data_IF_900764329953
#
_entry.id   IF_900764329953
#
_cell.length_a   1.000
_cell.length_b   1.000
_cell.length_c   1.000
_cell.angle_alpha   90.00
_cell.angle_beta   90.00
_cell.angle_gamma   90.00
#
_symmetry.space_group_name_H-M   'P 1'
#
loop_
_entity.id
_entity.type
_entity.pdbx_description
1 polymer ?
#
# COMPACT_ATOMS: atom_id res chain seq x y z
N UNK A 1 -3.12 10.69 6.88
CA UNK A 1 -2.11 10.14 7.36
C UNK A 1 -1.49 11.55 8.52
N UNK A 2 -1.18 11.02 9.62
CA UNK A 2 -0.61 12.08 10.49
C UNK A 2 1.09 12.20 10.43
N UNK A 3 1.86 13.34 9.37
CA UNK A 3 2.57 14.13 10.29
C UNK A 3 3.76 12.98 9.98
N UNK A 4 4.12 12.06 9.52
CA UNK A 4 5.44 11.74 8.68
C UNK A 4 6.54 12.46 8.40
N UNK A 5 7.61 13.48 8.83
CA UNK A 5 8.22 14.22 7.64
C UNK A 5 8.71 13.20 6.14
N UNK A 6 8.30 13.80 5.53
CA UNK A 6 8.33 13.39 4.01
C UNK A 6 7.41 12.43 3.37
N UNK A 7 6.19 12.69 4.33
CA UNK A 7 4.80 12.55 3.75
C UNK A 7 3.64 13.26 3.02
N UNK A 8 3.51 13.27 1.99
CA UNK A 8 2.38 14.78 1.53
C UNK A 8 1.35 14.36 2.38
N UNK A 9 0.48 15.06 2.97
CA UNK A 9 -0.79 14.45 3.30
C UNK A 9 -1.92 14.88 2.55
N UNK A 10 -1.80 15.42 1.29
CA UNK A 10 -2.66 15.36 0.50
C UNK A 10 -2.42 13.92 -0.55
N UNK A 11 -4.56 12.87 -0.70
CA UNK A 11 -4.72 11.71 -1.14
C UNK A 11 -4.62 11.85 -2.72
N UNK A 12 -3.93 11.14 -3.24
CA UNK A 12 -3.41 11.25 -4.79
C UNK A 12 -4.85 10.53 -4.95
N UNK A 13 -5.45 11.18 -5.87
CA UNK A 13 -6.69 10.90 -7.00
C UNK A 13 -6.30 9.12 -7.40
N UNK A 14 -4.99 9.70 -8.15
CA UNK A 14 -4.88 8.28 -8.95
C UNK A 14 -4.71 6.80 -8.11
N UNK A 15 -4.07 7.45 -6.99
CA UNK A 15 -3.53 6.42 -6.17
C UNK A 15 -4.99 5.84 -5.18
N UNK A 16 -5.61 6.54 -5.10
CA UNK A 16 -6.89 6.10 -4.31
C UNK A 16 -7.94 5.31 -5.73
N UNK A 17 -7.77 5.83 -6.52
CA UNK A 17 -8.49 5.24 -7.99
C UNK A 17 -7.57 3.79 -8.29
N UNK A 18 -6.66 3.59 -8.71
CA UNK A 18 -5.60 2.33 -8.35
C UNK A 18 -5.59 1.71 -6.98
N UNK A 19 -6.22 1.65 -6.38
CA UNK A 19 -6.30 0.68 -4.79
C UNK A 19 -7.97 0.27 -5.12
N UNK A 20 -8.88 1.31 -5.26
CA UNK A 20 -10.36 0.46 -5.94
C UNK A 20 -10.23 -0.41 -6.80
N UNK A 21 -9.44 0.12 -7.69
CA UNK A 21 -9.24 -1.51 -8.98
C UNK A 21 -8.70 -2.68 -8.47
N UNK A 22 -7.35 -2.54 -7.82
CA UNK A 22 -6.71 -3.48 -7.37
C UNK A 22 -7.99 -4.82 -6.48
N UNK A 23 -8.40 -3.85 -5.82
CA UNK A 23 -9.38 -4.17 -4.52
C UNK A 23 -10.43 -5.10 -5.23
N UNK A 24 -11.19 -4.20 -6.40
CA UNK A 24 -12.50 -4.93 -7.42
C UNK A 24 -11.53 -6.38 -8.58
N UNK A 25 -10.20 -6.13 -8.69
CA UNK A 25 -9.42 -7.21 -9.46
C UNK A 25 -9.38 -8.58 -8.11
N UNK A 26 -9.35 -8.37 -6.99
CA UNK A 26 -8.62 -9.44 -5.81
C UNK A 26 -10.61 -9.71 -5.56
N UNK A 27 -10.92 -9.38 -5.39
CA UNK A 27 -12.85 -9.86 -5.52
C UNK A 27 -12.88 -11.07 -6.26
N UNK A 28 -12.64 -10.44 -7.73
CA UNK A 28 -13.15 -11.01 -9.27
C UNK A 28 -12.22 -11.99 -9.19
N UNK A 29 -11.18 -12.37 -8.97
CA UNK A 29 -10.30 -13.26 -8.94
C UNK A 29 -9.41 -13.94 -7.71
N UNK A 30 -10.38 -13.68 -6.84
CA UNK A 30 -9.68 -14.40 -5.19
C UNK A 30 -8.26 -13.84 -5.17
N UNK A 31 -7.78 -12.28 -5.44
CA UNK A 31 -6.24 -12.18 -5.02
C UNK A 31 -5.16 -12.77 -6.41
N UNK A 32 -5.66 -13.47 -7.23
CA UNK A 32 -5.06 -13.78 -8.22
C UNK A 32 -4.80 -13.38 -9.65
N UNK A 33 -5.10 -12.29 -9.94
CA UNK A 33 -5.43 -11.14 -11.27
C UNK A 33 -4.42 -10.12 -11.32
N UNK A 34 -3.57 -9.87 -10.52
CA UNK A 34 -2.75 -8.69 -9.82
C UNK A 34 -1.39 -9.07 -10.39
N UNK A 35 -0.48 -8.47 -11.00
CA UNK A 35 1.27 -8.46 -10.99
C UNK A 35 1.55 -6.99 -11.92
N UNK A 36 2.46 -6.49 -10.60
CA UNK A 36 2.83 -4.90 -10.65
C UNK A 36 4.05 -5.12 -11.88
N UNK A 37 4.73 -4.52 -12.70
CA UNK A 37 5.60 -4.58 -13.82
C UNK A 37 6.08 -2.97 -13.81
N UNK A 38 7.68 -3.01 -12.85
CA UNK A 38 8.28 -1.59 -12.92
C UNK A 38 10.02 -2.02 -12.77
N UNK A 39 10.73 -0.93 -13.28
CA UNK A 39 12.25 -1.05 -13.44
C UNK A 39 12.61 -0.11 -12.59
N UNK A 40 11.87 0.57 -11.63
CA UNK A 40 12.27 1.37 -10.07
C UNK A 40 11.63 1.03 -9.46
N UNK A 41 11.23 -0.03 -8.56
CA UNK A 41 9.88 -0.91 -7.75
C UNK A 41 9.90 -0.06 -6.45
N UNK A 42 10.99 0.83 -6.03
CA UNK A 42 10.85 1.68 -4.94
C UNK A 42 11.78 2.53 -4.94
N UNK A 43 11.97 3.95 -5.35
CA UNK A 43 12.81 4.77 -5.31
C UNK A 43 12.81 5.75 -4.50
N UNK A 44 13.25 5.54 -3.02
CA UNK A 44 13.45 6.14 -1.96
C UNK A 44 12.58 6.53 -0.80
N UNK A 45 11.12 6.01 -0.97
CA UNK A 45 10.62 6.21 0.15
C UNK A 45 9.88 4.88 1.05
N UNK A 46 9.34 4.83 2.16
CA UNK A 46 8.68 4.14 3.36
C UNK A 46 7.22 3.91 2.45
N UNK A 47 6.69 5.16 2.08
CA UNK A 47 5.40 5.57 1.92
C UNK A 47 5.28 4.63 0.16
N UNK A 48 6.44 4.68 -0.39
CA UNK A 48 6.04 3.95 -1.80
C UNK A 48 5.93 2.58 -1.63
N UNK A 49 6.73 2.02 -0.25
CA UNK A 49 6.72 0.73 -0.39
C UNK A 49 4.95 0.04 0.47
N UNK A 50 4.58 1.07 1.49
CA UNK A 50 3.69 0.51 2.12
C UNK A 50 2.48 0.75 1.06
N UNK A 51 2.42 1.43 -0.04
CA UNK A 51 1.46 1.92 -1.25
C UNK A 51 1.52 0.89 -1.62
N UNK A 52 2.61 -0.24 -2.51
CA UNK A 52 2.68 -1.27 -3.24
C UNK A 52 1.72 -2.29 -2.50
N UNK A 53 2.03 -2.51 -1.33
CA UNK A 53 1.86 -3.91 -0.38
C UNK A 53 0.22 -3.57 -0.33
N UNK A 54 -0.17 -1.70 0.02
CA UNK A 54 -1.62 -1.93 0.33
C UNK A 54 -2.54 -2.20 -0.90
N UNK A 55 -1.91 -2.12 -2.02
CA UNK A 55 -2.19 -2.43 -3.64
C UNK A 55 -2.12 -4.27 -3.41
N UNK A 56 -1.02 -4.90 -3.50
CA UNK A 56 -0.87 -6.43 -3.62
C UNK A 56 -1.65 -7.13 -2.84
N UNK A 57 -1.58 -6.64 -1.47
CA UNK A 57 -1.57 -7.12 -0.25
C UNK A 57 -2.83 -6.98 0.54
N UNK A 58 -3.83 -5.99 0.40
CA UNK A 58 -4.77 -5.60 1.40
C UNK A 58 -5.18 -6.11 2.44
N UNK A 59 -6.11 -7.73 2.06
CA UNK A 59 -6.25 -8.28 3.16
C UNK A 59 -5.65 -9.06 4.15
N UNK A 60 -4.10 -9.21 3.64
CA UNK A 60 -3.41 -9.27 4.87
C UNK A 60 -2.82 -8.23 5.57
N UNK A 61 -2.81 -7.04 5.61
CA UNK A 61 -2.38 -5.71 5.85
C UNK A 61 -4.15 -5.59 7.02
N UNK A 62 -5.13 -5.75 6.73
CA UNK A 62 -6.44 -6.08 7.38
C UNK A 62 -6.08 -6.67 8.20
N UNK A 63 -5.75 -8.19 8.17
CA UNK A 63 -5.51 -9.18 8.79
C UNK A 63 -4.98 -8.41 10.29
N UNK A 64 -3.74 -8.44 10.08
CA UNK A 64 -2.71 -7.55 10.69
C UNK A 64 -2.76 -6.79 11.60
N UNK A 65 -4.10 -5.57 11.25
CA UNK A 65 -4.71 -4.61 11.89
C UNK A 65 -3.15 -3.30 11.40
N UNK A 66 -2.48 -3.34 10.07
CA UNK A 66 -1.70 -2.55 9.49
C UNK A 66 -2.15 -1.80 7.90
N UNK A 67 -3.36 -1.36 8.54
CA UNK A 67 -4.09 -0.64 7.52
C UNK A 67 -3.22 0.82 7.71
N UNK A 68 -2.63 1.47 8.38
CA UNK A 68 -1.92 2.79 8.73
C UNK A 68 -0.75 2.72 8.55
N UNK A 69 -0.79 3.50 7.94
CA UNK A 69 1.27 3.71 7.49
C UNK A 69 1.89 3.43 9.16
N UNK A 70 1.57 4.40 10.38
CA UNK A 70 2.33 4.18 11.69
C UNK A 70 2.75 3.06 11.86
N UNK A 71 1.32 2.77 12.40
CA UNK A 71 0.73 1.35 12.20
C UNK A 71 2.25 -0.14 11.81
N UNK A 72 2.20 0.06 10.46
CA UNK A 72 2.66 -0.46 9.66
C UNK A 72 4.30 -0.34 9.73
N UNK A 73 4.68 1.17 9.48
CA UNK A 73 6.32 1.32 9.87
C UNK A 73 6.61 1.15 11.11
N UNK A 74 5.73 0.72 12.22
CA UNK A 74 6.42 0.61 13.30
C UNK A 74 6.96 -0.78 13.87
N UNK A 75 6.25 -1.68 12.56
CA UNK A 75 6.84 -3.09 12.40
C UNK A 75 7.70 -3.73 11.43
N UNK A 76 8.16 -3.10 10.75
CA UNK A 76 9.04 -2.85 10.03
C UNK A 76 10.88 -2.01 11.06
N UNK A 77 10.50 -1.18 11.74
CA UNK A 77 11.90 -0.80 13.14
C UNK A 77 11.94 -2.02 13.86
N UNK A 78 10.64 -2.55 13.88
CA UNK A 78 11.00 -3.67 15.27
C UNK A 78 11.69 -5.22 14.86
N UNK A 79 12.24 -5.36 13.64
CA UNK A 79 13.00 -6.24 12.82
C UNK A 79 14.54 -5.81 13.17
#
# INVERSE_FOLDING_TARGET
>A
MRNVAGITSTDSQKSSDMLMKCRYMDEITNNKGLVFATGTPVSNSMAELYTMQRYLQYDELKKMKLQHFDSWASTLEKQ
#
